data_IF_779394317659
#
_entry.id   IF_779394317659
#
_cell.length_a   1.000
_cell.length_b   1.000
_cell.length_c   1.000
_cell.angle_alpha   90.00
_cell.angle_beta   90.00
_cell.angle_gamma   90.00
#
_symmetry.space_group_name_H-M   'P 1'
#
loop_
_entity.id
_entity.type
_entity.pdbx_description
1 polymer ?
#
# COMPACT_ATOMS: atom_id res chain seq x y z
N UNK A 1 3.97 15.80 -8.68
CA UNK A 1 3.38 14.83 -9.98
C UNK A 1 4.23 13.99 -10.88
N UNK A 2 5.25 14.27 -10.56
CA UNK A 2 6.33 13.65 -11.25
C UNK A 2 7.23 12.05 -11.06
N UNK A 3 6.49 12.05 -9.38
CA UNK A 3 6.62 10.71 -8.48
C UNK A 3 5.82 10.05 -8.60
N UNK A 4 5.49 8.88 -9.09
CA UNK A 4 4.80 7.98 -8.71
C UNK A 4 4.57 7.63 -7.31
N UNK A 5 2.98 7.48 -6.64
CA UNK A 5 2.92 6.80 -5.04
C UNK A 5 2.59 5.34 -5.46
N UNK A 6 3.16 4.45 -4.58
CA UNK A 6 2.80 3.13 -4.51
C UNK A 6 1.76 2.59 -3.30
N UNK A 7 0.88 2.17 -3.17
CA UNK A 7 -0.13 1.81 -2.30
C UNK A 7 -0.48 0.33 -2.38
N UNK A 8 -0.35 -0.18 -1.40
CA UNK A 8 -0.73 -1.52 -1.01
C UNK A 8 -1.96 -1.55 -0.22
N UNK A 9 -3.12 -2.63 -0.93
CA UNK A 9 -4.12 -3.26 0.61
C UNK A 9 -3.54 -4.26 1.12
N UNK A 10 -3.57 -4.11 2.40
CA UNK A 10 -3.14 -5.30 3.97
C UNK A 10 -4.55 -5.48 4.50
N UNK A 11 -5.53 -5.34 3.97
CA UNK A 11 -6.91 -5.95 4.27
C UNK A 11 -7.05 -7.50 4.16
N UNK A 12 -7.51 -7.66 5.02
CA UNK A 12 -8.50 -9.34 4.94
C UNK A 12 -8.97 -9.39 3.51
N UNK A 13 -9.16 -9.90 2.23
CA UNK A 13 -10.45 -9.83 1.14
C UNK A 13 -11.50 -10.48 1.80
N UNK A 14 -11.45 -10.97 2.65
CA UNK A 14 -12.57 -12.28 3.12
C UNK A 14 -13.58 -11.38 4.29
N UNK A 15 -13.60 -10.20 4.23
CA UNK A 15 -14.21 -9.20 5.12
C UNK A 15 -15.05 -9.25 4.45
N UNK A 16 -16.32 -8.94 4.86
CA UNK A 16 -17.69 -8.48 4.49
C UNK A 16 -17.60 -7.21 4.04
N UNK A 17 -17.90 -6.84 2.40
CA UNK A 17 -17.83 -5.36 1.80
C UNK A 17 -16.41 -5.63 1.54
N UNK A 18 -15.32 -6.40 1.80
CA UNK A 18 -13.73 -6.02 1.63
C UNK A 18 -13.43 -5.77 0.09
N UNK A 19 -14.00 -5.70 -0.97
CA UNK A 19 -13.78 -4.91 -2.64
C UNK A 19 -14.30 -3.53 -1.98
N UNK A 20 -15.03 -3.28 -1.69
CA UNK A 20 -15.67 -1.93 -1.31
C UNK A 20 -14.83 -1.33 -0.52
N UNK A 21 -13.90 -1.59 0.94
CA UNK A 21 -13.48 -1.02 1.69
C UNK A 21 -11.72 -0.96 0.67
N UNK A 22 -11.36 -1.91 -0.01
CA UNK A 22 -10.38 -1.59 -1.30
C UNK A 22 -10.75 -0.33 -2.12
N UNK A 23 -11.79 -0.29 -2.60
CA UNK A 23 -11.96 0.92 -3.37
C UNK A 23 -12.12 1.69 -2.69
N UNK A 24 -12.52 1.90 -1.95
CA UNK A 24 -12.71 3.38 -0.93
C UNK A 24 -10.82 3.99 -0.64
N UNK A 25 -10.33 2.93 -0.41
CA UNK A 25 -8.50 3.36 -0.21
C UNK A 25 -8.20 3.30 -1.57
N UNK A 26 -8.54 3.01 -2.81
CA UNK A 26 -7.83 3.50 -3.49
C UNK A 26 -8.41 4.07 -4.46
N UNK A 27 -9.32 4.66 -4.16
CA UNK A 27 -10.08 6.00 -4.34
C UNK A 27 -9.87 6.96 -4.03
N UNK A 28 -9.82 6.97 -2.28
CA UNK A 28 -8.67 8.28 -1.90
C UNK A 28 -7.75 8.64 -1.94
N UNK A 29 -6.75 7.67 -2.58
CA UNK A 29 -5.57 7.94 -2.94
C UNK A 29 -5.48 8.35 -3.75
N UNK A 30 -6.48 8.23 -5.10
CA UNK A 30 -6.36 8.72 -6.40
C UNK A 30 -7.16 10.52 -6.31
N UNK A 31 -7.87 11.05 -5.42
CA UNK A 31 -8.18 12.37 -5.00
C UNK A 31 -7.58 12.67 -3.99
N UNK A 32 -6.62 12.05 -3.73
CA UNK A 32 -5.40 12.87 -2.76
C UNK A 32 -4.30 13.05 -4.19
N UNK A 33 -3.98 12.86 -4.97
CA UNK A 33 -3.03 12.55 -5.78
C UNK A 33 -3.31 12.58 -7.19
N UNK A 34 -4.31 13.13 -7.67
CA UNK A 34 -5.32 13.44 -8.75
C UNK A 34 -4.65 13.02 -10.37
N UNK A 35 -3.26 13.99 -10.55
CA UNK A 35 -2.08 14.05 -11.68
C UNK A 35 -1.11 12.67 -11.49
N UNK A 36 -1.13 12.77 -10.54
CA UNK A 36 0.54 11.36 -10.37
C UNK A 36 -0.29 9.99 -10.77
N UNK A 37 0.82 9.59 -11.61
CA UNK A 37 0.35 7.88 -11.95
C UNK A 37 1.16 6.89 -10.53
N UNK A 38 -0.37 6.51 -10.14
CA UNK A 38 -0.60 6.12 -9.09
C UNK A 38 -0.21 4.34 -9.61
N UNK A 39 0.56 3.77 -8.09
CA UNK A 39 0.81 2.40 -8.76
C UNK A 39 0.14 1.52 -7.48
N UNK A 40 -0.49 0.20 -7.98
CA UNK A 40 -1.74 -0.34 -7.05
C UNK A 40 -0.84 -1.47 -7.30
N UNK A 41 -0.60 -2.57 -5.50
CA UNK A 41 -0.35 -3.55 -5.48
C UNK A 41 -1.82 -4.40 -4.87
N UNK A 42 -1.72 -6.05 -5.08
CA UNK A 42 -2.36 -6.71 -4.80
C UNK A 42 -2.06 -6.85 -3.48
N UNK A 43 -2.88 -7.66 -2.17
CA UNK A 43 -2.04 -8.37 -1.05
C UNK A 43 -2.12 -9.82 -1.03
N UNK A 44 -0.81 -9.47 -1.35
CA UNK A 44 -0.14 -10.88 -1.03
C UNK A 44 0.03 -11.87 -0.68
N UNK A 45 -0.32 -11.10 0.92
CA UNK A 45 0.22 -11.53 2.29
C UNK A 45 -1.41 -12.84 2.49
N UNK A 46 -2.43 -12.34 1.95
CA UNK A 46 -3.92 -13.39 1.98
C UNK A 46 -4.10 -14.64 0.86
N UNK A 47 -3.00 -14.42 0.32
CA UNK A 47 -2.38 -15.67 -1.03
C UNK A 47 -2.78 -17.15 -0.19
N UNK A 48 -3.81 -18.01 0.42
CA UNK A 48 -3.76 -19.05 1.19
C UNK A 48 -3.41 -20.22 0.19
N UNK A 49 -2.64 -20.47 -1.03
CA UNK A 49 -2.95 -21.77 -1.49
C UNK A 49 -3.82 -22.44 -2.29
N UNK A 50 -5.19 -21.27 -1.80
CA UNK A 50 -6.17 -21.84 -3.00
C UNK A 50 -6.24 -21.34 -4.45
N UNK A 51 -5.61 -21.65 -5.50
CA UNK A 51 -5.60 -21.00 -6.54
C UNK A 51 -6.52 -20.45 -7.51
N UNK A 52 -7.63 -20.77 -7.29
CA UNK A 52 -9.09 -20.30 -7.67
C UNK A 52 -9.32 -19.13 -7.21
N UNK A 53 -9.14 -19.25 -5.61
CA UNK A 53 -9.60 -18.11 -5.53
C UNK A 53 -8.31 -16.81 -5.18
N UNK A 54 -7.19 -17.23 -5.20
CA UNK A 54 -5.90 -16.23 -5.58
C UNK A 54 -6.41 -15.55 -7.03
N UNK A 55 -6.90 -16.26 -7.96
CA UNK A 55 -7.16 -15.96 -9.05
C UNK A 55 -8.36 -14.93 -9.52
N UNK A 56 -9.11 -15.12 -8.24
CA UNK A 56 -10.61 -14.26 -8.57
C UNK A 56 -10.36 -13.09 -7.60
N UNK A 57 -9.30 -13.49 -7.03
CA UNK A 57 -8.85 -11.64 -6.01
C UNK A 57 -7.94 -11.14 -6.81
N UNK A 58 -6.87 -11.79 -7.96
CA UNK A 58 -6.21 -10.89 -8.51
C UNK A 58 -7.22 -10.36 -10.07
N UNK A 59 -8.28 -10.84 -10.49
CA UNK A 59 -8.58 -10.66 -10.91
C UNK A 59 -9.60 -9.15 -10.21
N UNK A 60 -10.28 -9.18 -9.38
CA UNK A 60 -10.83 -8.12 -8.52
C UNK A 60 -9.47 -6.95 -8.19
N UNK A 61 -8.73 -6.99 -7.95
CA UNK A 61 -7.18 -6.33 -7.86
C UNK A 61 -7.16 -5.59 -9.21
N UNK A 62 -6.91 -5.89 -10.50
CA UNK A 62 -7.49 -5.38 -11.65
C UNK A 62 -8.14 -4.52 -11.81
N UNK A 63 -9.78 -4.50 -11.53
CA UNK A 63 -10.40 -3.56 -11.65
C UNK A 63 -10.26 -2.46 -10.91
N UNK A 64 -9.63 -2.69 -9.63
CA UNK A 64 -9.58 -1.82 -8.67
C UNK A 64 -8.69 -0.63 -9.23
N UNK A 65 -7.75 -0.70 -10.24
CA UNK A 65 -6.69 -0.47 -11.38
C UNK A 65 -7.95 0.36 -12.84
N UNK A 66 -8.34 0.05 -12.80
CA UNK A 66 -9.45 0.41 -14.02
C UNK A 66 -10.01 1.57 -13.24
N UNK A 67 -11.26 1.24 -12.27
CA UNK A 67 -12.06 1.90 -11.30
C UNK A 67 -11.88 3.45 -10.80
N UNK A 68 -10.38 2.73 -10.72
CA UNK A 68 -9.88 4.74 -9.75
C UNK A 68 -8.22 5.05 -11.20
N UNK A 69 -8.82 4.83 -12.04
CA UNK A 69 -7.62 5.54 -13.28
C UNK A 69 -5.98 5.51 -12.57
N UNK A 70 -5.62 4.07 -12.01
CA UNK A 70 -4.36 3.94 -11.60
C UNK A 70 -3.36 3.93 -12.85
N UNK A 71 -2.03 4.15 -13.22
CA UNK A 71 -1.19 3.42 -14.02
C UNK A 71 -0.24 3.06 -14.21
N UNK A 72 -0.12 2.59 -13.17
CA UNK A 72 0.88 0.87 -12.99
C UNK A 72 -0.07 0.37 -11.84
N UNK A 73 0.32 -0.87 -12.33
CA UNK A 73 -0.13 -2.36 -11.41
C UNK A 73 0.97 -3.15 -11.48
N UNK A 74 0.78 -3.57 -9.94
CA UNK A 74 1.46 -5.00 -10.09
C UNK A 74 1.12 -5.86 -9.85
N UNK A 75 1.32 -6.82 -10.98
CA UNK A 75 0.35 -8.19 -11.43
C UNK A 75 0.95 -9.10 -10.07
N UNK A 76 -0.28 -9.24 -9.54
CA UNK A 76 -1.05 -10.58 -8.64
C UNK A 76 -0.47 -11.68 -9.38
N UNK A 77 -0.19 -12.39 -8.52
CA UNK A 77 0.44 -14.28 -9.35
C UNK A 77 -0.68 -14.90 -8.17
N UNK A 78 -1.52 -15.58 -8.36
CA UNK A 78 -2.09 -16.67 -7.45
C UNK A 78 -1.75 -17.78 -6.73
N UNK A 79 0.00 -17.91 -6.83
CA UNK A 79 0.81 -18.77 -6.43
C UNK A 79 1.82 -17.52 -5.35
N UNK A 80 1.48 -16.44 -5.45
CA UNK A 80 2.75 -15.42 -4.48
C UNK A 80 2.44 -16.16 -3.10
N UNK A 81 3.37 -15.43 -2.21
CA UNK A 81 3.41 -15.83 -0.78
C UNK A 81 3.20 -17.59 -0.84
N UNK A 82 3.31 -18.31 -1.44
CA UNK A 82 3.11 -19.92 -1.58
C UNK A 82 4.44 -20.36 -1.65
N UNK A 83 4.83 -19.97 -2.97
CA UNK A 83 6.53 -20.42 -3.18
C UNK A 83 6.83 -19.42 -4.78
N UNK A 84 7.88 -19.21 -4.95
CA UNK A 84 8.24 -18.55 -6.67
C UNK A 84 6.89 -19.04 -7.28
N UNK A 85 6.22 -18.11 -8.17
CA UNK A 85 5.60 -18.30 -9.06
C UNK A 85 6.70 -19.05 -10.49
N UNK A 86 5.88 -20.36 -10.95
CA UNK A 86 6.21 -20.45 -12.31
C UNK A 86 5.59 -19.71 -13.13
N UNK A 87 6.40 -20.50 -14.35
CA UNK A 87 5.63 -19.31 -15.72
C UNK A 87 4.61 -19.24 -16.07
N UNK A 88 4.13 -20.89 -16.00
CA UNK A 88 2.36 -20.71 -16.26
C UNK A 88 1.29 -19.75 -15.18
N UNK A 89 1.96 -19.41 -14.38
CA UNK A 89 1.12 -18.72 -13.37
C UNK A 89 1.06 -17.31 -13.74
N UNK A 90 2.48 -17.19 -13.82
CA UNK A 90 2.75 -15.76 -14.64
C UNK A 90 2.31 -15.35 -15.75
N UNK A 91 1.85 -16.53 -16.57
CA UNK A 91 1.19 -16.22 -18.08
C UNK A 91 -0.37 -16.06 -17.82
N UNK A 92 -0.92 -16.73 -16.88
CA UNK A 92 -2.85 -16.92 -16.55
C UNK A 92 -2.22 -15.59 -16.09
N UNK A 93 -1.55 -14.97 -15.05
CA UNK A 93 -1.76 -13.39 -14.30
C UNK A 93 -2.03 -12.36 -15.77
N UNK A 94 -1.19 -12.32 -16.41
CA UNK A 94 -1.08 -11.60 -17.55
C UNK A 94 -2.31 -11.49 -18.57
N UNK A 95 -2.65 -13.01 -18.26
CA UNK A 95 -3.73 -12.74 -19.25
C UNK A 95 -5.06 -12.52 -18.40
N UNK A 96 -5.25 -12.61 -17.50
CA UNK A 96 -6.15 -12.14 -16.84
C UNK A 96 -6.13 -10.52 -16.78
N UNK A 97 -5.23 -9.91 -16.32
CA UNK A 97 -4.99 -8.71 -16.48
C UNK A 97 -5.55 -8.02 -17.77
N UNK A 98 -4.72 -8.64 -18.87
CA UNK A 98 -5.27 -7.89 -20.59
C UNK A 98 -6.25 -8.57 -20.50
N UNK A 99 -7.12 -9.05 -19.88
CA UNK A 99 -8.33 -9.49 -20.39
C UNK A 99 -9.55 -8.22 -19.54
N UNK A 100 -9.36 -7.94 -18.27
CA UNK A 100 -9.78 -7.22 -17.78
C UNK A 100 -9.49 -5.51 -17.96
N UNK A 101 -8.39 -5.53 -18.09
CA UNK A 101 -7.91 -4.25 -18.66
C UNK A 101 -8.74 -3.78 -20.13
N UNK A 102 -8.61 -4.85 -20.66
CA UNK A 102 -9.54 -4.63 -22.25
C UNK A 102 -10.59 -4.26 -22.34
N UNK A 103 -11.20 -5.40 -21.30
CA UNK A 103 -12.91 -5.68 -21.38
C UNK A 103 -13.45 -4.53 -20.37
N UNK A 104 -13.02 -3.98 -19.58
CA UNK A 104 -13.65 -2.82 -18.88
C UNK A 104 -12.78 -1.53 -18.78
N UNK A 105 -11.68 -1.17 -19.88
CA UNK A 105 -11.34 0.18 -20.53
C UNK A 105 -11.46 1.11 -19.53
N UNK A 106 -12.84 1.83 -19.90
CA UNK A 106 -13.50 3.04 -19.63
C UNK A 106 -15.15 2.73 -18.33
N UNK A 107 -14.76 1.93 -17.72
CA UNK A 107 -15.64 1.67 -16.17
C UNK A 107 -15.46 2.64 -15.00
N UNK A 108 -14.10 2.95 -15.52
CA UNK A 108 -14.13 4.01 -14.33
C UNK A 108 -15.16 5.68 -14.30
N UNK A 109 -14.89 5.77 -15.58
CA UNK A 109 -15.02 7.23 -16.73
C UNK A 109 -16.89 7.17 -16.36
N UNK A 110 -17.45 5.54 -16.70
CA UNK A 110 -19.09 5.51 -16.31
C UNK A 110 -19.63 5.10 -15.09
N UNK A 111 -18.73 5.31 -14.19
CA UNK A 111 -19.63 4.95 -12.77
C UNK A 111 -19.02 5.87 -11.51
N UNK A 112 -20.14 6.46 -10.79
CA UNK A 112 -19.94 7.32 -9.93
C UNK A 112 -20.31 6.85 -8.72
N UNK A 113 -19.41 6.82 -7.52
CA UNK A 113 -19.90 6.22 -6.32
C UNK A 113 -20.72 7.59 -5.35
N UNK A 114 -21.79 6.39 -4.68
CA UNK A 114 -22.97 6.87 -3.85
C UNK A 114 -22.24 7.58 -2.96
N UNK A 115 -22.68 9.54 -3.03
CA UNK A 115 -22.27 10.34 -2.02
C UNK A 115 -22.15 9.51 -0.42
N UNK A 116 -23.23 8.87 0.15
CA UNK A 116 -23.27 8.55 1.67
C UNK A 116 -22.97 7.04 1.26
N UNK A 117 -22.31 6.54 0.36
CA UNK A 117 -22.23 4.95 0.39
C UNK A 117 -21.06 4.25 0.93
N UNK A 118 -20.91 3.15 1.16
CA UNK A 118 -19.48 2.76 2.02
C UNK A 118 -18.49 3.03 1.67
N UNK A 119 -18.13 3.46 0.30
CA UNK A 119 -17.13 3.49 -0.68
C UNK A 119 -16.21 4.72 -0.09
N UNK A 120 -17.11 6.35 0.01
CA UNK A 120 -17.16 7.66 0.48
C UNK A 120 -16.65 7.80 1.55
N UNK A 121 -17.81 6.73 2.54
CA UNK A 121 -17.86 7.28 3.94
C UNK A 121 -16.10 6.67 4.71
N UNK A 122 -16.40 5.18 3.87
CA UNK A 122 -14.85 5.01 4.54
C UNK A 122 -13.62 5.18 4.15
N UNK A 123 -13.66 6.20 2.91
CA UNK A 123 -12.72 7.14 2.26
C UNK A 123 -12.26 8.17 3.30
N UNK A 124 -13.55 9.31 3.46
CA UNK A 124 -13.31 10.01 4.91
C UNK A 124 -12.97 9.82 6.17
N UNK A 125 -13.07 8.22 6.31
CA UNK A 125 -13.28 8.15 7.81
C UNK A 125 -11.26 8.08 7.76
N UNK A 126 -10.86 7.04 6.73
CA UNK A 126 -9.63 6.67 6.78
C UNK A 126 -8.91 8.25 6.82
N UNK A 127 -9.29 9.02 5.77
CA UNK A 127 -8.27 10.45 5.53
C UNK A 127 -8.55 10.92 6.81
N UNK A 128 -9.85 10.70 7.47
CA UNK A 128 -9.56 11.96 9.12
C UNK A 128 -8.58 11.16 10.15
N UNK A 129 -8.90 10.24 10.63
CA UNK A 129 -7.75 9.38 11.18
C UNK A 129 -6.43 9.44 10.68
N UNK A 130 -6.02 9.01 9.56
CA UNK A 130 -5.00 9.46 8.78
C UNK A 130 -4.14 10.83 9.38
N UNK A 131 -5.36 12.01 8.66
CA UNK A 131 -4.87 13.46 8.95
C UNK A 131 -4.22 13.56 11.26
N UNK A 132 -4.97 12.83 11.94
CA UNK A 132 -5.51 13.05 13.22
C UNK A 132 -3.85 11.91 14.01
N UNK A 133 -3.66 11.22 13.21
CA UNK A 133 -2.71 10.56 13.40
C UNK A 133 -1.09 11.19 12.86
N UNK A 134 -1.26 12.18 11.99
CA UNK A 134 -0.12 12.74 10.99
C UNK A 134 -0.14 14.22 12.51
N UNK A 135 -0.75 14.90 12.31
CA UNK A 135 -0.84 15.83 13.77
C UNK A 135 -0.67 15.59 14.80
N UNK A 136 -1.00 14.51 15.83
CA UNK A 136 -0.67 13.81 16.93
C UNK A 136 1.06 13.43 16.62
N UNK A 137 1.66 13.14 15.35
CA UNK A 137 2.73 12.36 15.06
C UNK A 137 4.12 13.73 15.23
N UNK A 138 3.30 15.03 14.46
CA UNK A 138 3.64 16.12 14.57
C UNK A 138 4.11 16.87 15.76
N UNK A 139 2.82 17.00 16.64
CA UNK A 139 2.96 17.03 18.27
C UNK A 139 4.18 16.15 18.99
N UNK A 140 3.88 15.15 18.96
CA UNK A 140 4.85 14.25 19.70
C UNK A 140 5.95 13.79 19.20
N UNK A 141 6.91 14.52 18.00
CA UNK A 141 7.76 14.05 17.30
C UNK A 141 8.19 12.52 16.73
N UNK A 142 8.66 12.60 15.65
CA UNK A 142 8.76 11.27 14.79
C UNK A 142 9.32 9.92 16.06
N UNK A 143 9.84 10.08 17.12
CA UNK A 143 10.78 9.44 17.68
C UNK A 143 9.98 8.98 19.16
N UNK A 144 9.55 9.94 19.37
CA UNK A 144 8.03 9.38 20.47
C UNK A 144 7.14 9.24 20.17
N UNK A 145 6.82 9.64 19.21
CA UNK A 145 5.55 8.58 17.82
C UNK A 145 5.89 6.85 18.32
N UNK A 146 6.95 6.64 17.63
CA UNK A 146 7.90 5.22 17.31
C UNK A 146 7.84 4.78 18.43
N UNK A 147 8.48 4.89 19.44
CA UNK A 147 8.48 4.92 21.31
C UNK A 147 7.77 4.48 21.93
N UNK A 148 6.32 5.57 21.81
CA UNK A 148 4.84 5.10 22.11
C UNK A 148 4.15 3.88 21.72
N UNK A 149 4.43 4.05 20.37
CA UNK A 149 3.92 2.04 19.56
C UNK A 149 2.51 2.96 18.62
N UNK A 150 2.44 4.00 18.16
CA UNK A 150 1.55 4.60 17.60
C UNK A 150 1.71 4.17 16.37
N UNK A 151 2.58 3.65 16.15
CA UNK A 151 2.83 3.32 14.05
C UNK A 151 2.32 1.67 14.67
N UNK A 152 1.39 1.04 14.16
CA UNK A 152 1.16 -0.28 13.91
C UNK A 152 1.29 -0.70 15.86
N UNK A 153 0.91 -0.51 16.85
CA UNK A 153 0.55 -0.90 18.14
C UNK A 153 2.14 -1.83 18.23
N UNK A 154 3.48 -1.17 17.89
CA UNK A 154 4.31 -1.88 18.47
C UNK A 154 5.47 -0.50 19.10
N UNK A 155 5.55 -0.81 20.37
CA UNK A 155 6.31 -0.19 21.16
C UNK A 155 7.99 -0.11 20.85
N UNK A 156 8.54 0.61 20.36
CA UNK A 156 10.17 0.63 20.22
C UNK A 156 11.13 1.86 21.43
N UNK A 157 11.78 1.51 22.22
CA UNK A 157 11.81 2.17 22.93
C UNK A 157 13.30 3.17 22.31
N UNK A 158 13.59 4.33 22.95
CA UNK A 158 14.87 4.83 22.26
C UNK A 158 15.78 4.69 22.58
N UNK A 159 16.41 4.28 23.70
CA UNK A 159 17.28 3.45 24.60
C UNK A 159 17.16 2.32 24.35
N UNK A 160 17.87 1.44 23.87
CA UNK A 160 17.69 0.07 24.15
C UNK A 160 17.35 -0.70 22.51
N UNK A 161 17.04 -1.83 22.51
CA UNK A 161 16.24 -2.05 21.44
C UNK A 161 17.49 -3.46 20.67
N UNK A 162 17.06 -3.33 19.65
CA UNK A 162 18.45 -4.16 18.49
C UNK A 162 19.80 -3.74 18.20
N UNK A 163 20.96 -4.11 19.48
CA UNK A 163 21.71 -3.27 19.72
C UNK A 163 21.58 -2.59 20.98
N UNK A 164 23.35 -2.13 21.41
CA UNK A 164 23.29 -1.34 22.59
C UNK A 164 22.55 -0.06 22.85
N UNK A 165 22.28 0.65 22.14
CA UNK A 165 22.30 1.90 21.58
C UNK A 165 20.79 2.53 21.72
N UNK A 166 19.86 1.39 20.52
CA UNK A 166 18.96 1.49 20.49
C UNK A 166 18.14 2.21 19.27
N UNK A 167 16.84 2.70 19.12
CA UNK A 167 16.58 3.17 18.00
C UNK A 167 17.57 4.49 17.05
N UNK A 168 17.53 5.58 17.87
CA UNK A 168 17.76 7.14 18.06
C UNK A 168 19.29 7.14 18.44
N UNK A 169 20.06 6.75 19.66
CA UNK A 169 21.05 6.90 20.02
C UNK A 169 22.02 5.44 19.18
N UNK A 170 23.77 5.84 18.71
CA UNK A 170 23.73 4.84 18.11
C UNK A 170 25.28 4.56 18.83
N UNK A 171 25.43 3.10 19.01
CA UNK A 171 26.74 2.68 19.32
C UNK A 171 28.02 3.46 18.80
N UNK A 172 29.04 3.75 19.51
CA UNK A 172 30.47 4.31 19.35
C UNK A 172 30.85 3.61 17.82
N UNK A 173 30.64 2.15 18.03
CA UNK A 173 31.03 1.20 16.88
C UNK A 173 30.03 1.63 15.68
N UNK A 174 29.23 2.13 15.50
CA UNK A 174 28.48 1.83 14.64
C UNK A 174 29.01 2.74 13.32
N UNK A 175 29.45 2.27 12.07
CA UNK A 175 29.53 3.11 10.71
C UNK A 175 28.44 2.89 9.75
N UNK A 176 28.38 3.99 9.49
CA UNK A 176 27.12 4.35 8.69
C UNK A 176 28.03 4.53 7.17
N UNK A 177 28.60 3.82 6.06
CA UNK A 177 29.22 3.95 4.85
C UNK A 177 28.29 5.67 4.02
N UNK A 178 27.34 5.61 4.06
CA UNK A 178 26.98 6.55 3.65
C UNK A 178 26.97 7.99 3.79
N UNK A 179 27.16 8.04 5.14
CA UNK A 179 27.08 9.70 6.02
C UNK A 179 28.99 9.82 5.11
N UNK A 180 29.92 9.23 5.09
CA UNK A 180 31.31 9.59 4.62
C UNK A 180 30.58 9.79 2.91
N UNK A 181 30.42 8.91 2.15
CA UNK A 181 29.67 9.26 1.00
C UNK A 181 28.90 10.15 0.41
N UNK A 182 28.53 10.66 1.04
CA UNK A 182 27.56 11.60 0.77
C UNK A 182 28.12 13.46 1.08
N UNK A 183 28.43 13.22 2.12
CA UNK A 183 29.44 14.56 2.92
C UNK A 183 29.50 15.80 1.59
N UNK A 184 30.20 15.19 0.26
CA UNK A 184 30.60 15.66 -0.70
C UNK A 184 29.49 15.80 -1.70
N UNK A 185 28.25 16.08 -1.17
CA UNK A 185 27.46 15.57 -1.84
C UNK A 185 26.02 16.67 -2.04
N UNK A 186 25.65 16.91 -0.66
CA UNK A 186 24.60 16.97 0.15
C UNK A 186 25.07 18.71 0.47
N UNK A 187 25.65 19.18 -0.19
CA UNK A 187 26.27 20.11 0.72
C UNK A 187 26.07 20.79 2.20
N UNK A 188 26.48 20.89 2.80
CA UNK A 188 26.93 20.75 4.13
C UNK A 188 26.49 22.48 4.75
#
# INVERSE_FOLDING_TARGET
EQMGLGHAFEMDPMLENGFLLELAQAQMAREIFPKAPLKYMPPTKFMTGNIFRGHIQDALFNMVTILTNQKLHLLGMMTEAIHTPFMSDRALSIENAQYIFRTMKDLGDELTYKENGIIRNRANEVLTKATDLLKESEKLGLFTTIEKGIFADVKRPKDGGKGLAGVVVKDDKYFNPFIEAMKGKVGA
#
